data_IF_620917443993
#
_entry.id   IF_620917443993
#
_cell.length_a   1.000
_cell.length_b   1.000
_cell.length_c   1.000
_cell.angle_alpha   90.00
_cell.angle_beta   90.00
_cell.angle_gamma   90.00
#
_symmetry.space_group_name_H-M   'P 1'
#
loop_
_entity.id
_entity.type
_entity.pdbx_description
1 polymer ?
#
# COMPACT_ATOMS: atom_id res chain seq x y z
N UNK A 1 -6.47 -14.59 -20.23
CA UNK A 1 -7.83 -15.24 -20.37
C UNK A 1 -7.59 -16.40 -19.03
N UNK A 2 -7.72 -15.75 -17.66
CA UNK A 2 -7.85 -16.39 -16.71
C UNK A 2 -8.92 -16.40 -16.01
N UNK A 3 -10.39 -17.51 -16.26
CA UNK A 3 -11.58 -18.12 -15.29
C UNK A 3 -11.03 -19.48 -14.85
N UNK A 4 -10.44 -19.78 -13.77
CA UNK A 4 -10.38 -20.67 -12.83
C UNK A 4 -10.20 -20.19 -10.96
N UNK A 5 -10.76 -20.85 -10.49
CA UNK A 5 -10.87 -20.54 -8.85
C UNK A 5 -11.50 -19.44 -8.09
N UNK A 6 -13.12 -19.11 -8.09
CA UNK A 6 -13.57 -18.10 -7.76
C UNK A 6 -13.44 -17.93 -6.45
N UNK A 7 -13.03 -19.16 -5.59
CA UNK A 7 -12.95 -19.60 -4.03
C UNK A 7 -12.01 -19.10 -3.58
N UNK A 8 -11.04 -18.13 -4.09
CA UNK A 8 -9.41 -17.63 -3.90
C UNK A 8 -9.85 -16.40 -3.90
N UNK A 9 -10.81 -15.98 -4.25
CA UNK A 9 -11.07 -14.31 -4.10
C UNK A 9 -11.73 -13.77 -2.23
N UNK A 10 -12.22 -14.72 -1.50
CA UNK A 10 -12.89 -14.52 -0.23
C UNK A 10 -11.75 -14.46 0.13
N UNK A 11 -10.91 -15.30 0.34
CA UNK A 11 -9.22 -15.50 0.78
C UNK A 11 -8.37 -14.31 1.03
N UNK A 12 -8.39 -13.75 0.01
CA UNK A 12 -8.02 -12.58 -0.32
C UNK A 12 -8.55 -11.29 0.70
N UNK A 13 -9.90 -11.22 0.51
CA UNK A 13 -10.79 -10.21 1.30
C UNK A 13 -10.48 -10.43 2.83
N UNK A 14 -10.08 -11.89 3.23
CA UNK A 14 -10.42 -12.23 4.66
C UNK A 14 -8.85 -11.57 4.80
N UNK A 15 -7.98 -11.75 4.30
CA UNK A 15 -6.56 -11.30 4.92
C UNK A 15 -5.89 -10.03 4.51
N UNK A 16 -7.13 -9.33 3.41
CA UNK A 16 -6.94 -7.67 3.18
C UNK A 16 -7.66 -7.19 3.99
N UNK A 17 -8.71 -7.61 5.07
CA UNK A 17 -9.47 -7.43 6.03
C UNK A 17 -9.89 -6.11 6.36
N UNK A 18 -9.44 -4.92 5.55
CA UNK A 18 -9.60 -3.36 6.02
C UNK A 18 -9.26 -2.82 4.57
N UNK A 19 -10.78 -2.66 4.38
CA UNK A 19 -10.55 -1.52 3.08
C UNK A 19 -9.91 -0.23 3.72
N UNK A 20 -8.90 -0.38 4.67
CA UNK A 20 -8.27 1.06 4.43
C UNK A 20 -6.89 0.89 4.06
N UNK A 21 -6.81 1.43 2.43
CA UNK A 21 -5.96 1.92 1.80
C UNK A 21 -4.87 2.62 2.83
N UNK A 22 -3.82 2.33 2.59
CA UNK A 22 -2.51 3.09 3.59
C UNK A 22 -2.47 4.28 3.07
N UNK A 23 -2.27 5.48 3.56
CA UNK A 23 -1.94 7.17 3.50
C UNK A 23 -1.02 6.70 4.37
N UNK A 24 0.14 7.37 3.42
CA UNK A 24 1.91 8.06 4.47
C UNK A 24 1.60 9.62 4.44
N UNK A 25 1.78 10.34 5.38
CA UNK A 25 1.54 11.94 5.42
C UNK A 25 2.97 12.22 5.80
N UNK A 26 3.47 12.95 5.00
CA UNK A 26 5.26 13.40 5.33
C UNK A 26 5.17 14.83 5.81
N UNK A 27 6.00 15.01 6.79
CA UNK A 27 6.34 16.57 7.26
C UNK A 27 6.31 18.18 6.31
N UNK A 28 6.77 17.70 5.04
CA UNK A 28 6.74 18.65 3.77
C UNK A 28 5.45 18.57 3.35
N UNK A 29 4.20 17.85 3.65
CA UNK A 29 3.12 18.08 3.72
C UNK A 29 1.99 17.12 2.28
N UNK A 30 3.33 16.46 1.59
CA UNK A 30 3.23 15.50 0.85
C UNK A 30 2.58 14.45 1.18
N UNK A 31 1.72 13.35 0.70
CA UNK A 31 1.31 12.13 0.74
C UNK A 31 1.27 11.08 -0.33
N UNK A 32 1.34 9.99 0.15
CA UNK A 32 1.61 8.72 -0.93
C UNK A 32 0.48 7.93 -0.29
N UNK A 33 -0.69 7.32 -1.34
CA UNK A 33 -1.65 6.61 -1.41
C UNK A 33 -1.34 4.82 -1.56
N UNK A 34 -1.37 3.63 -0.75
CA UNK A 34 -1.38 2.84 -1.08
C UNK A 34 0.26 2.19 -1.80
N UNK A 35 1.44 3.10 -1.11
CA UNK A 35 3.01 2.89 -1.00
C UNK A 35 3.59 1.60 -0.97
N UNK A 36 4.23 1.36 -1.60
CA UNK A 36 5.32 0.11 -1.15
C UNK A 36 6.26 0.65 -0.60
N UNK A 37 6.79 -0.68 0.40
CA UNK A 37 7.90 -0.10 1.29
C UNK A 37 9.30 0.78 0.44
N UNK A 38 9.35 0.53 -1.07
CA UNK A 38 10.56 0.89 -1.50
C UNK A 38 10.19 2.30 -1.53
N UNK A 39 8.77 2.68 -2.37
CA UNK A 39 8.13 3.85 -2.53
C UNK A 39 8.25 5.00 -1.18
N UNK A 40 8.02 4.20 -0.23
CA UNK A 40 8.23 4.94 1.24
C UNK A 40 9.76 5.08 1.53
N UNK A 41 10.47 4.16 1.40
CA UNK A 41 11.64 4.64 1.77
C UNK A 41 12.60 5.06 0.75
N UNK A 42 12.36 5.74 -0.49
CA UNK A 42 12.71 6.58 -0.98
C UNK A 42 12.26 7.96 -1.02
N UNK A 43 11.08 8.17 -0.82
CA UNK A 43 10.39 9.37 -0.57
C UNK A 43 11.19 9.85 1.15
N UNK A 44 11.67 8.76 1.42
CA UNK A 44 12.28 9.67 3.24
C UNK A 44 13.57 9.44 3.02
N UNK A 45 14.24 9.41 1.90
CA UNK A 45 15.73 9.44 1.68
C UNK A 45 15.91 11.14 0.92
N UNK A 46 14.45 10.81 0.38
CA UNK A 46 14.46 12.54 -0.24
C UNK A 46 14.34 13.58 0.63
N UNK A 47 13.55 13.47 1.60
CA UNK A 47 13.37 14.24 2.61
C UNK A 47 14.74 14.31 4.00
N UNK A 48 15.81 13.30 3.79
CA UNK A 48 16.23 13.11 4.61
C UNK A 48 15.99 12.97 6.21
N UNK A 49 15.13 11.99 6.18
CA UNK A 49 14.31 11.57 7.07
C UNK A 49 14.77 10.10 7.78
N UNK A 50 15.57 9.65 7.13
CA UNK A 50 16.08 8.58 6.77
C UNK A 50 17.67 8.54 6.35
#
# INVERSE_FOLDING_TARGET
DLVAEPERADDAKAISGRTNIPVVVYPDGSHQVEPTNTEVEDKLKDLALL
#
